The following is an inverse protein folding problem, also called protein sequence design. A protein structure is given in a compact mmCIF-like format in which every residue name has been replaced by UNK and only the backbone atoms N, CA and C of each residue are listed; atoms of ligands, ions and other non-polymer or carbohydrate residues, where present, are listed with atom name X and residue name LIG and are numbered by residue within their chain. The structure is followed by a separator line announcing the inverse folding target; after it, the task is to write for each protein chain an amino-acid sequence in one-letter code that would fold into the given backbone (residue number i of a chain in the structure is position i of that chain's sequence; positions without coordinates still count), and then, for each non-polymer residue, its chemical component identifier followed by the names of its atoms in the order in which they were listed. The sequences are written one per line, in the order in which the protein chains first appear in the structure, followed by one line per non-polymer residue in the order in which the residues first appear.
data_IF_201910411917
#
_entry.id   IF_201910411917
#
_cell.length_a   1.000
_cell.length_b   1.000
_cell.length_c   1.000
_cell.angle_alpha   90.00
_cell.angle_beta   90.00
_cell.angle_gamma   90.00
#
_symmetry.space_group_name_H-M   'P 1'
#
loop_
_entity.id
_entity.type
_entity.pdbx_description
1 polymer ?
#
# COMPACT_ATOMS: atom_id res chain seq x y z
N UNK A 1 37.59 8.66 5.12
CA UNK A 1 36.46 7.84 5.03
C UNK A 1 36.50 6.74 3.74
N UNK A 2 36.04 7.50 2.99
CA UNK A 2 35.70 6.53 1.71
C UNK A 2 36.57 5.98 0.74
N UNK A 3 38.08 6.03 1.14
CA UNK A 3 38.91 5.19 0.38
C UNK A 3 39.04 4.15 1.22
N UNK A 4 38.70 3.62 2.72
CA UNK A 4 38.86 2.52 3.73
C UNK A 4 37.34 2.17 3.30
N UNK A 5 36.40 2.53 3.28
CA UNK A 5 35.00 1.48 2.43
C UNK A 5 35.49 1.25 1.43
N UNK A 6 36.01 1.82 0.45
CA UNK A 6 36.02 1.34 -0.80
C UNK A 6 37.50 0.01 -0.84
N UNK A 7 38.42 0.20 0.46
CA UNK A 7 39.64 -0.57 0.69
C UNK A 7 38.48 -2.10 1.50
N UNK A 8 37.34 -1.67 2.15
CA UNK A 8 36.95 -3.16 2.73
C UNK A 8 35.73 -3.60 1.50
N UNK A 9 35.58 -3.20 0.41
CA UNK A 9 34.70 -4.11 -0.76
C UNK A 9 33.30 -3.53 -0.82
N UNK A 10 32.94 -2.49 0.11
CA UNK A 10 31.74 -1.93 0.36
C UNK A 10 31.47 -0.76 -0.28
N UNK A 11 30.57 -0.72 -1.51
CA UNK A 11 29.68 -0.03 -2.24
C UNK A 11 28.89 0.99 -1.68
N UNK A 12 29.22 1.54 -0.43
CA UNK A 12 28.78 2.73 -0.10
C UNK A 12 29.25 4.06 -0.16
N UNK A 13 28.67 4.84 -0.72
CA UNK A 13 29.06 6.22 -1.31
C UNK A 13 29.14 7.15 0.16
N UNK A 14 29.65 7.71 0.82
CA UNK A 14 29.45 9.39 1.50
C UNK A 14 29.15 10.32 0.57
N UNK A 15 28.15 11.12 0.81
CA UNK A 15 28.30 12.99 0.56
C UNK A 15 29.77 13.03 0.77
N UNK A 16 30.24 13.97 -0.50
CA UNK A 16 31.70 14.08 -0.85
C UNK A 16 31.97 15.60 0.06
N UNK A 17 30.92 16.32 0.60
CA UNK A 17 31.61 17.52 1.56
C UNK A 17 31.80 16.70 2.87
N UNK A 18 31.38 15.43 3.01
CA UNK A 18 31.48 14.62 4.61
C UNK A 18 32.88 14.79 5.31
N UNK A 19 32.92 16.11 6.08
CA UNK A 19 34.44 15.89 6.75
C UNK A 19 34.38 15.40 8.49
N UNK A 20 34.66 14.27 9.26
CA UNK A 20 34.54 13.65 10.12
C UNK A 20 34.83 14.75 11.41
N UNK A 21 35.18 15.92 11.41
CA UNK A 21 35.65 16.53 12.62
C UNK A 21 34.63 17.97 12.20
N UNK A 22 34.63 17.99 11.61
CA UNK A 22 33.12 19.27 11.02
C UNK A 22 31.93 19.32 10.68
N UNK A 23 31.19 17.56 11.12
CA UNK A 23 29.77 17.15 10.28
C UNK A 23 29.17 16.64 11.99
N UNK A 24 28.04 17.18 12.08
CA UNK A 24 27.02 17.09 12.86
C UNK A 24 25.92 16.66 12.24
N UNK A 25 24.81 15.60 12.64
CA UNK A 25 24.01 15.35 12.42
C UNK A 25 23.55 14.53 10.73
N UNK A 26 22.63 14.54 10.17
CA UNK A 26 22.08 13.43 9.15
C UNK A 26 23.04 13.27 8.06
N UNK A 27 23.84 12.23 7.50
CA UNK A 27 24.81 12.69 6.72
C UNK A 27 23.85 11.27 5.78
N UNK A 28 23.27 11.90 4.49
CA UNK A 28 23.06 10.68 3.64
C UNK A 28 24.33 10.28 2.93
N UNK A 29 23.90 8.59 2.14
CA UNK A 29 24.54 8.03 1.45
C UNK A 29 23.99 7.17 0.57
N UNK A 30 24.54 6.17 -0.07
CA UNK A 30 24.02 5.63 -1.07
C UNK A 30 25.05 4.26 -0.82
N UNK A 31 24.26 2.85 -0.88
CA UNK A 31 24.28 2.05 -0.54
C UNK A 31 24.27 0.94 -1.66
N UNK A 32 25.30 0.50 -2.89
CA UNK A 32 24.92 -0.49 -3.35
C UNK A 32 23.63 0.31 -4.98
N UNK A 33 24.01 1.11 -5.09
CA UNK A 33 22.80 2.28 -6.02
C UNK A 33 21.41 2.44 -5.32
N UNK A 34 21.28 2.09 -3.82
CA UNK A 34 20.52 2.78 -3.52
C UNK A 34 20.97 4.52 -2.63
N UNK A 35 19.80 5.60 -2.96
CA UNK A 35 20.25 6.57 -2.74
C UNK A 35 19.39 6.85 -1.53
N UNK A 36 18.28 5.89 -1.18
CA UNK A 36 17.46 6.56 0.15
C UNK A 36 17.56 6.16 1.39
N UNK A 37 19.02 6.24 1.87
CA UNK A 37 19.52 5.69 2.54
C UNK A 37 20.64 6.99 3.55
N UNK A 38 20.64 6.70 4.98
CA UNK A 38 21.49 7.52 5.94
C UNK A 38 21.31 7.41 7.27
N UNK A 39 22.62 7.83 8.23
CA UNK A 39 22.10 7.82 9.47
C UNK A 39 22.82 8.78 9.86
N UNK A 40 22.58 9.40 11.59
CA UNK A 40 23.01 10.31 12.07
C UNK A 40 24.34 10.50 12.96
N UNK A 41 25.08 11.33 12.26
CA UNK A 41 26.42 11.06 12.97
C UNK A 41 26.85 12.57 14.06
N UNK A 42 27.16 11.93 15.13
CA UNK A 42 27.96 13.38 16.22
C UNK A 42 29.04 12.81 16.39
N UNK A 43 30.10 13.78 16.45
CA UNK A 43 31.55 13.75 17.03
C UNK A 43 31.76 14.84 18.11
N UNK A 44 31.99 13.86 19.18
CA UNK A 44 32.21 14.87 20.95
C UNK A 44 33.20 14.36 21.35
N UNK A 45 33.70 15.05 22.09
CA UNK A 45 35.21 14.55 22.91
C UNK A 45 34.52 14.20 23.90
N UNK A 46 35.24 12.81 24.10
CA UNK A 46 35.40 11.43 24.82
C UNK A 46 34.33 11.85 26.13
N UNK A 47 35.43 13.39 26.64
CA UNK A 47 35.34 13.50 28.06
C UNK A 47 33.58 13.80 28.57
N UNK A 48 33.34 14.71 27.71
CA UNK A 48 31.82 15.20 27.42
C UNK A 48 31.08 13.74 27.75
N UNK A 49 31.28 12.65 27.17
CA UNK A 49 30.63 11.48 26.92
C UNK A 49 30.33 10.52 28.51
N UNK A 50 31.56 10.44 28.87
CA UNK A 50 32.02 9.94 30.20
C UNK A 50 31.24 10.67 31.61
N UNK A 51 31.69 11.66 31.15
CA UNK A 51 30.80 12.45 32.32
C UNK A 51 29.11 12.49 32.41
N UNK A 52 28.64 12.30 31.10
CA UNK A 52 27.17 12.19 31.72
C UNK A 52 27.04 10.74 31.23
N UNK A 53 27.72 9.64 31.16
CA UNK A 53 27.62 8.24 31.27
C UNK A 53 28.77 7.61 31.74
N UNK A 54 29.16 7.58 33.08
CA UNK A 54 30.11 6.25 33.43
C UNK A 54 30.40 5.18 33.05
N UNK A 55 29.25 4.46 32.32
CA UNK A 55 29.42 3.24 31.72
C UNK A 55 30.88 3.07 31.32
N UNK A 56 30.86 3.95 29.84
CA UNK A 56 31.75 4.12 29.06
C UNK A 56 32.99 4.27 29.57
N UNK A 57 33.80 4.49 30.60
CA UNK A 57 34.79 4.96 30.94
C UNK A 57 35.88 3.86 30.38
N UNK A 58 35.23 2.36 30.76
CA UNK A 58 36.10 1.39 30.79
C UNK A 58 36.23 0.98 29.05
N UNK A 59 35.36 1.12 28.59
CA UNK A 59 35.66 1.31 26.83
C UNK A 59 36.54 2.78 26.06
N UNK A 60 36.46 3.69 26.99
CA UNK A 60 37.59 5.10 26.35
C UNK A 60 38.74 4.60 26.32
N UNK A 61 39.35 3.95 27.34
CA UNK A 61 40.79 3.85 27.66
C UNK A 61 41.49 5.32 27.52
N UNK A 62 42.50 5.49 26.48
CA UNK A 62 42.79 6.60 26.06
C UNK A 62 42.61 7.11 25.01
N UNK A 63 41.65 7.29 24.08
CA UNK A 63 40.68 8.10 23.20
C UNK A 63 40.02 9.28 23.55
N UNK A 64 40.23 10.22 22.61
CA UNK A 64 40.07 11.74 22.90
C UNK A 64 38.32 11.87 22.46
N UNK A 65 38.11 10.97 21.41
CA UNK A 65 36.81 11.54 20.30
C UNK A 65 36.08 10.03 20.91
N UNK A 66 34.47 10.26 20.67
CA UNK A 66 33.54 10.09 21.03
C UNK A 66 32.61 9.78 19.63
N UNK A 67 32.28 8.77 18.97
CA UNK A 67 31.52 9.36 17.60
C UNK A 67 30.23 8.25 18.01
N UNK A 68 29.06 9.09 17.99
CA UNK A 68 27.69 8.38 17.61
C UNK A 68 26.70 8.09 16.78
N UNK A 69 26.61 7.16 16.54
CA UNK A 69 25.78 6.73 14.97
C UNK A 69 24.52 6.39 15.23
N UNK A 70 23.32 6.79 14.88
CA UNK A 70 21.71 6.60 14.87
C UNK A 70 21.66 6.02 13.65
N UNK A 71 20.71 4.67 13.24
CA UNK A 71 19.89 5.50 12.20
C UNK A 71 18.15 5.08 12.14
N UNK A 72 17.69 5.47 11.06
CA UNK A 72 16.16 5.30 11.34
C UNK A 72 15.29 4.45 11.13
N UNK A 73 16.42 2.55 11.29
CA UNK A 73 15.14 1.08 11.52
C UNK A 73 15.27 0.86 9.93
N UNK A 74 15.43 1.41 9.32
CA UNK A 74 15.80 0.27 8.47
C UNK A 74 17.55 -0.18 7.99
N UNK A 75 16.95 -2.18 7.77
CA UNK A 75 18.10 -2.87 7.39
C UNK A 75 19.37 -1.74 6.07
N UNK A 76 18.85 -1.25 6.03
CA UNK A 76 19.47 -0.08 4.64
C UNK A 76 20.52 0.94 5.16
N UNK A 77 20.20 1.26 6.24
CA UNK A 77 20.67 2.22 7.35
C UNK A 77 21.68 1.73 8.32
N UNK A 78 20.95 0.71 9.00
CA UNK A 78 21.74 0.11 9.43
C UNK A 78 23.56 -0.67 8.85
N UNK A 79 23.19 -0.89 7.95
CA UNK A 79 24.01 -1.48 6.92
C UNK A 79 25.20 -0.47 6.58
N UNK A 80 25.13 0.71 6.83
CA UNK A 80 25.92 1.77 6.13
C UNK A 80 26.22 2.25 7.64
N UNK A 81 25.56 2.23 8.78
CA UNK A 81 26.49 2.33 10.29
C UNK A 81 27.20 1.50 10.50
N UNK A 82 27.07 0.04 9.94
CA UNK A 82 28.07 -1.42 10.48
C UNK A 82 29.34 -0.99 9.40
N UNK A 83 29.17 -0.43 8.29
CA UNK A 83 30.35 -0.31 7.48
C UNK A 83 31.15 1.12 8.28
N UNK A 84 30.60 1.66 8.70
CA UNK A 84 31.10 3.07 9.11
C UNK A 84 31.75 2.67 10.36
N UNK A 85 31.45 1.64 11.32
CA UNK A 85 32.19 1.11 12.30
C UNK A 85 33.35 0.41 12.00
N UNK A 86 33.09 -0.53 10.79
CA UNK A 86 33.96 -1.33 10.08
C UNK A 86 35.21 -0.33 9.70
N UNK A 87 34.69 0.47 9.16
CA UNK A 87 35.91 1.73 8.41
C UNK A 87 36.71 2.95 9.27
N UNK A 88 36.02 3.02 10.75
CA UNK A 88 36.48 3.60 11.60
C UNK A 88 36.92 2.27 12.62
N UNK A 89 36.94 1.58 12.99
CA UNK A 89 37.67 0.06 13.83
C UNK A 89 38.79 0.35 13.10
N UNK A 90 38.91 -0.07 11.36
CA UNK A 90 40.58 -0.64 10.52
C UNK A 90 41.65 1.10 10.27
N UNK A 91 40.49 2.03 10.37
CA UNK A 91 41.59 3.52 10.42
C UNK A 91 42.21 4.04 11.46
N UNK A 92 41.61 4.08 12.32
CA UNK A 92 41.54 4.53 14.03
C UNK A 92 41.70 3.84 14.61
N UNK A 93 41.32 2.57 14.79
CA UNK A 93 41.71 1.48 15.77
C UNK A 93 40.54 1.84 16.60
N UNK A 94 39.22 2.15 16.06
CA UNK A 94 37.98 2.72 16.84
C UNK A 94 37.65 1.69 17.75
N UNK A 95 37.11 1.66 18.67
CA UNK A 95 36.56 0.46 19.93
C UNK A 95 34.63 0.77 19.43
N UNK A 96 34.40 -0.07 18.91
CA UNK A 96 32.53 -0.12 18.74
C UNK A 96 31.95 -0.64 19.69
N UNK A 97 31.11 -0.27 20.08
CA UNK A 97 29.77 -0.93 21.12
C UNK A 97 28.82 -0.11 20.67
N UNK A 98 27.76 -1.21 20.66
CA UNK A 98 26.48 -0.59 20.71
C UNK A 98 25.72 -0.82 21.92
N UNK A 99 24.95 0.48 21.83
CA UNK A 99 24.68 1.15 23.53
C UNK A 99 25.14 0.56 24.49
N UNK A 100 26.55 0.62 25.07
CA UNK A 100 27.42 0.53 25.87
C UNK A 100 27.53 -1.06 26.43
N UNK A 101 27.13 -2.15 25.19
CA UNK A 101 27.72 -3.45 25.05
C UNK A 101 29.19 -3.75 25.11
N UNK A 102 29.49 -4.82 25.59
CA UNK A 102 30.84 -5.14 24.89
C UNK A 102 31.46 -5.16 23.53
N UNK A 103 32.69 -4.15 23.52
CA UNK A 103 33.31 -3.95 22.07
C UNK A 103 32.97 -5.27 21.03
N UNK A 104 32.67 -4.97 20.14
CA UNK A 104 32.97 -5.81 19.11
C UNK A 104 34.20 -5.66 18.03
N UNK A 105 34.33 -6.74 17.52
CA UNK A 105 35.95 -6.84 16.80
C UNK A 105 35.53 -7.44 15.42
N UNK A 106 36.26 -6.30 14.54
CA UNK A 106 36.41 -5.85 13.29
C UNK A 106 35.24 -7.06 12.08
N UNK A 107 36.19 -8.82 12.58
CA UNK A 107 35.42 -9.63 12.23
C UNK A 107 34.31 -9.67 12.11
N UNK A 108 33.36 -9.87 13.83
CA UNK A 108 31.89 -9.58 14.01
C UNK A 108 31.17 -8.79 13.30
N UNK A 109 32.07 -7.34 13.10
CA UNK A 109 31.13 -6.33 12.44
C UNK A 109 31.08 -6.44 11.06
N UNK A 110 32.09 -7.30 9.96
CA UNK A 110 32.45 -7.51 8.48
C UNK A 110 30.87 -8.66 8.78
N UNK A 111 31.08 -9.53 9.38
CA UNK A 111 30.13 -10.57 9.47
C UNK A 111 28.64 -9.98 9.63
N UNK A 112 27.99 -9.00 10.60
CA UNK A 112 26.76 -8.45 11.18
C UNK A 112 26.57 -7.20 9.13
N UNK A 113 27.60 -6.98 8.32
CA UNK A 113 27.56 -6.04 7.71
C UNK A 113 26.86 -6.93 6.42
N UNK A 114 27.57 -8.18 6.45
CA UNK A 114 26.88 -9.06 5.57
C UNK A 114 25.49 -9.38 5.56
N UNK A 115 25.48 -9.73 6.61
CA UNK A 115 23.87 -10.10 7.17
C UNK A 115 22.99 -9.03 7.17
N UNK A 116 23.21 -7.96 7.55
CA UNK A 116 22.52 -6.45 7.19
C UNK A 116 21.97 -6.28 5.74
N UNK A 117 23.31 -6.35 4.93
CA UNK A 117 22.86 -5.96 3.16
C UNK A 117 22.06 -7.35 3.56
N UNK A 118 21.94 -8.58 2.86
CA UNK A 118 21.33 -9.60 2.50
C UNK A 118 19.64 -9.37 3.74
N UNK A 119 19.97 -9.22 4.48
CA UNK A 119 18.18 -8.28 5.13
C UNK A 119 17.48 -7.68 4.26
N UNK A 120 18.65 -6.59 4.03
CA UNK A 120 17.80 -5.38 3.14
C UNK A 120 17.54 -5.40 1.78
N UNK A 121 18.02 -6.32 1.43
CA UNK A 121 17.94 -7.08 -0.05
C UNK A 121 16.87 -8.09 -0.39
N UNK A 122 16.26 -8.92 0.82
CA UNK A 122 15.53 -9.80 1.13
C UNK A 122 13.92 -8.86 1.34
N UNK A 123 14.51 -7.68 2.40
CA UNK A 123 12.79 -6.47 2.44
C UNK A 123 12.78 -5.91 1.14
N UNK A 124 13.95 -5.29 -0.13
CA UNK A 124 13.61 -5.06 -0.77
C UNK A 124 13.00 -5.48 -1.83
N UNK A 125 13.41 -7.05 -2.04
CA UNK A 125 12.78 -8.37 -2.86
C UNK A 125 11.33 -8.24 -2.54
N UNK A 126 11.03 -8.29 -1.36
CA UNK A 126 9.49 -8.73 -0.86
C UNK A 126 9.04 -7.40 -1.00
N UNK A 127 8.94 -6.29 -0.95
CA UNK A 127 8.21 -4.76 -1.21
C UNK A 127 8.40 -4.66 -2.76
N UNK A 128 9.52 -4.88 -3.68
CA UNK A 128 9.17 -4.93 -5.30
C UNK A 128 8.07 -6.15 -5.64
N UNK A 129 7.77 -6.95 -5.10
CA UNK A 129 6.89 -8.64 -5.19
C UNK A 129 5.37 -7.79 -5.18
N UNK A 130 5.27 -6.69 -3.70
CA UNK A 130 4.14 -6.30 -3.40
C UNK A 130 3.81 -5.45 -4.10
N UNK A 131 4.79 -4.14 -4.62
CA UNK A 131 3.98 -3.66 -5.78
C UNK A 131 3.86 -3.76 -6.57
N UNK A 132 4.40 -4.96 -7.42
CA UNK A 132 4.18 -5.57 -8.80
C UNK A 132 2.49 -6.30 -8.25
N UNK A 133 2.09 -6.84 -7.60
CA UNK A 133 1.27 -7.45 -6.75
C UNK A 133 -0.07 -6.24 -7.22
N UNK A 134 0.21 -5.60 -6.42
CA UNK A 134 -0.49 -3.71 -6.44
C UNK A 134 -1.01 -3.69 -7.73
N UNK A 135 -0.02 -3.05 -8.69
CA UNK A 135 0.11 -2.76 -9.33
C UNK A 135 -0.66 -3.52 -10.68
N UNK A 136 -0.61 -4.96 -10.59
CA UNK A 136 -1.32 -5.67 -11.46
C UNK A 136 -2.83 -5.69 -10.59
N UNK A 137 -3.15 -5.45 -10.02
CA UNK A 137 -4.54 -5.96 -9.36
C UNK A 137 -5.04 -4.43 -10.17
N UNK A 138 -4.35 -3.12 -9.57
CA UNK A 138 -4.81 -1.58 -9.93
C UNK A 138 -5.27 -1.67 -11.72
N UNK A 139 -4.19 -2.52 -12.02
CA UNK A 139 -4.37 -3.03 -13.95
C UNK A 139 -5.93 -3.64 -14.04
N UNK A 140 -5.90 -4.96 -13.55
CA UNK A 140 -7.61 -5.10 -13.67
C UNK A 140 -8.42 -4.32 -13.45
N UNK A 141 -8.69 -4.11 -12.23
CA UNK A 141 -9.45 -3.09 -11.49
C UNK A 141 -9.82 -1.92 -12.46
N UNK A 142 -9.16 -0.96 -13.16
CA UNK A 142 -9.21 0.12 -14.26
C UNK A 142 -10.21 -0.39 -16.17
N UNK A 143 -9.31 -1.81 -15.24
CA UNK A 143 -10.02 -2.87 -17.12
C UNK A 143 -11.48 -2.88 -16.59
N UNK A 144 -11.67 -3.46 -15.53
CA UNK A 144 -13.38 -3.95 -15.18
C UNK A 144 -14.06 -2.20 -14.92
N UNK A 145 -13.55 -1.49 -14.41
CA UNK A 145 -13.93 -0.45 -14.45
C UNK A 145 -14.47 0.28 -15.52
N UNK A 146 -13.53 0.25 -16.22
CA UNK A 146 -13.94 0.95 -18.03
C UNK A 146 -15.11 -0.05 -18.85
N UNK A 147 -14.89 -1.39 -18.62
CA UNK A 147 -15.84 -2.58 -19.71
C UNK A 147 -17.37 -1.96 -19.02
N UNK A 148 -17.43 -1.74 -17.22
CA UNK A 148 -18.49 -1.34 -16.46
C UNK A 148 -18.96 -0.01 -17.03
N UNK A 149 -17.98 0.88 -17.08
CA UNK A 149 -18.52 2.35 -17.65
C UNK A 149 -18.96 2.60 -18.84
N UNK A 150 -18.67 1.87 -19.96
CA UNK A 150 -18.76 1.50 -21.12
C UNK A 150 -20.09 1.35 -21.63
N UNK A 151 -20.58 -0.13 -20.84
CA UNK A 151 -21.71 -0.81 -20.95
C UNK A 151 -22.89 -0.02 -20.45
N UNK A 152 -22.66 0.41 -18.91
CA UNK A 152 -23.31 1.47 -18.51
C UNK A 152 -24.09 2.55 -19.15
N UNK A 153 -22.62 2.96 -19.62
CA UNK A 153 -23.31 4.12 -20.60
C UNK A 153 -24.26 4.17 -21.96
N UNK A 154 -24.06 2.48 -22.63
CA UNK A 154 -24.57 2.22 -23.60
C UNK A 154 -26.25 1.83 -23.06
N UNK A 155 -25.87 1.68 -21.90
CA UNK A 155 -27.33 1.02 -21.62
C UNK A 155 -28.13 2.77 -20.61
N UNK A 156 -27.26 3.41 -20.01
CA UNK A 156 -27.65 4.91 -19.92
C UNK A 156 -28.71 5.49 -20.95
N UNK A 157 -28.13 5.48 -22.20
CA UNK A 157 -27.94 6.20 -23.11
C UNK A 157 -27.58 7.95 -22.92
N UNK A 158 -26.71 8.28 -22.00
CA UNK A 158 -26.31 9.16 -21.37
C UNK A 158 -24.24 8.54 -20.51
N UNK A 159 -23.67 9.62 -21.23
CA UNK A 159 -22.27 9.78 -21.04
C UNK A 159 -21.95 9.17 -19.61
N UNK A 160 -21.99 8.20 -18.75
CA UNK A 160 -21.22 7.78 -17.32
C UNK A 160 -19.71 7.95 -17.73
N UNK A 161 -18.96 8.97 -16.98
CA UNK A 161 -17.59 9.58 -17.08
C UNK A 161 -17.13 9.10 -16.06
N UNK A 162 -17.11 8.54 -15.09
CA UNK A 162 -16.75 7.56 -13.85
C UNK A 162 -17.22 6.45 -13.40
N UNK A 163 -16.55 5.43 -13.06
CA UNK A 163 -17.30 4.13 -12.50
C UNK A 163 -15.93 4.49 -11.38
N UNK A 164 -16.33 4.10 -10.13
CA UNK A 164 -15.24 3.57 -9.53
C UNK A 164 -16.08 2.36 -8.42
N UNK A 165 -15.05 1.18 -8.35
CA UNK A 165 -15.34 0.12 -8.04
C UNK A 165 -14.15 0.02 -6.49
N UNK A 166 -13.50 0.74 -5.94
CA UNK A 166 -12.95 0.56 -4.73
C UNK A 166 -13.69 1.36 -3.41
N UNK A 167 -14.66 0.47 -2.92
CA UNK A 167 -15.83 0.34 -2.35
C UNK A 167 -16.99 0.41 -2.58
N UNK A 168 -17.97 1.51 -2.23
CA UNK A 168 -18.74 2.10 -3.08
C UNK A 168 -19.32 2.00 -4.06
N UNK A 169 -19.77 1.69 -4.89
CA UNK A 169 -19.87 1.58 -6.53
C UNK A 169 -20.56 3.25 -6.87
N UNK A 170 -19.87 4.25 -7.07
CA UNK A 170 -20.01 5.37 -7.70
C UNK A 170 -20.18 5.66 -9.11
N UNK A 171 -21.11 5.99 -9.27
CA UNK A 171 -21.62 6.59 -11.13
C UNK A 171 -21.62 8.08 -11.10
N UNK A 172 -20.92 8.15 -11.78
CA UNK A 172 -21.05 9.75 -12.21
C UNK A 172 -21.34 9.64 -14.23
N UNK A 173 -22.33 11.10 -14.33
CA UNK A 173 -23.45 10.70 -15.35
C UNK A 173 -22.67 12.31 -15.44
N UNK A 174 -22.52 12.28 -17.12
CA UNK A 174 -22.56 14.05 -17.41
C UNK A 174 -23.45 15.20 -17.11
N UNK A 175 -24.25 14.93 -16.99
CA UNK A 175 -25.39 15.92 -16.50
C UNK A 175 -25.43 16.32 -14.86
N UNK A 176 -23.83 15.98 -14.16
CA UNK A 176 -23.17 15.89 -12.47
C UNK A 176 -24.43 15.16 -12.02
N UNK A 177 -25.02 13.85 -12.52
CA UNK A 177 -26.04 13.38 -11.01
C UNK A 177 -24.66 12.50 -10.37
N UNK A 178 -24.94 11.89 -9.41
CA UNK A 178 -24.21 10.94 -8.84
C UNK A 178 -24.49 9.77 -8.40
N UNK A 179 -24.80 8.54 -8.45
CA UNK A 179 -24.79 7.63 -7.79
C UNK A 179 -24.07 6.54 -6.76
N UNK A 180 -24.22 6.43 -5.58
CA UNK A 180 -23.55 5.95 -4.49
C UNK A 180 -23.95 4.64 -4.28
N UNK A 181 -23.30 3.73 -4.59
CA UNK A 181 -24.21 2.24 -3.70
C UNK A 181 -22.83 1.21 -3.03
N UNK A 182 -23.31 0.98 -1.81
CA UNK A 182 -22.40 0.46 -0.99
C UNK A 182 -21.69 -1.07 -1.10
N UNK A 183 -23.13 -1.57 -2.03
CA UNK A 183 -22.76 -3.13 -2.15
C UNK A 183 -23.51 -2.97 -3.50
N UNK A 184 -23.11 -3.95 -4.72
CA UNK A 184 -23.76 -4.29 -5.74
C UNK A 184 -23.79 -5.64 -5.87
N UNK A 185 -24.55 -5.97 -6.25
CA UNK A 185 -24.95 -7.85 -6.35
C UNK A 185 -25.33 -7.91 -8.20
N UNK A 186 -24.97 -8.34 -8.60
CA UNK A 186 -25.09 -9.05 -9.86
C UNK A 186 -25.76 -10.34 -9.70
N UNK A 187 -27.12 -10.63 -10.13
CA UNK A 187 -27.56 -11.57 -10.09
C UNK A 187 -27.94 -12.06 -11.00
N UNK A 188 -27.44 -13.28 -11.54
CA UNK A 188 -27.37 -14.43 -12.88
C UNK A 188 -28.38 -15.52 -12.29
N UNK A 189 -29.13 -15.64 -13.36
CA UNK A 189 -30.23 -17.00 -13.09
C UNK A 189 -29.16 -18.28 -12.75
N UNK A 190 -29.21 -18.38 -11.50
CA UNK A 190 -28.79 -19.56 -10.73
C UNK A 190 -27.17 -19.02 -10.06
N UNK A 191 -26.93 -17.96 -10.28
CA UNK A 191 -25.58 -17.37 -9.30
C UNK A 191 -25.86 -16.00 -8.95
N UNK A 192 -25.17 -15.50 -7.97
CA UNK A 192 -25.04 -14.94 -7.16
C UNK A 192 -23.36 -14.15 -7.38
N UNK A 193 -23.06 -13.27 -7.81
CA UNK A 193 -21.97 -12.51 -7.51
C UNK A 193 -21.73 -11.53 -6.76
N UNK A 194 -20.92 -11.63 -5.65
CA UNK A 194 -20.64 -10.63 -4.62
C UNK A 194 -19.47 -10.05 -4.81
N UNK A 195 -19.48 -8.68 -4.99
CA UNK A 195 -18.73 -8.10 -5.20
C UNK A 195 -18.12 -7.17 -3.93
N UNK A 196 -19.06 -7.25 -2.43
CA UNK A 196 -18.79 -6.58 -1.78
C UNK A 196 -17.71 -6.99 -0.96
N UNK A 197 -17.25 -8.75 -1.03
CA UNK A 197 -16.50 -9.65 -0.48
C UNK A 197 -14.53 -8.50 -0.37
N UNK A 198 -14.51 -8.43 -2.13
CA UNK A 198 -12.91 -7.86 -1.96
C UNK A 198 -12.85 -6.93 -1.29
N UNK A 199 -13.83 -5.61 -1.69
CA UNK A 199 -13.70 -4.73 -1.03
C UNK A 199 -13.31 -4.44 0.52
N UNK A 200 -14.34 -5.38 1.40
CA UNK A 200 -14.15 -5.41 2.91
C UNK A 200 -12.53 -6.20 2.90
N UNK A 201 -12.26 -6.84 2.36
CA UNK A 201 -11.09 -7.56 2.98
C UNK A 201 -9.86 -6.73 2.25
N UNK A 202 -10.06 -5.47 1.11
CA UNK A 202 -9.40 -4.53 0.95
C UNK A 202 -8.97 -3.27 1.50
N UNK A 203 -10.39 -3.09 2.16
CA UNK A 203 -10.45 -1.79 3.08
C UNK A 203 -9.74 -2.28 4.74
N UNK A 204 -9.83 -3.73 5.13
CA UNK A 204 -9.22 -3.73 6.23
C UNK A 204 -7.50 -4.08 6.39
N UNK A 205 -6.95 -4.10 4.55
CA UNK A 205 -5.73 -4.42 4.56
C UNK A 205 -5.23 -3.07 4.86
N UNK A 206 -5.58 -1.93 3.72
CA UNK A 206 -5.51 -0.49 4.35
C UNK A 206 -5.17 -0.37 5.88
N UNK A 207 -6.57 -0.66 6.43
CA UNK A 207 -6.36 -0.22 7.54
C UNK A 207 -5.09 -0.78 8.48
N UNK A 208 -5.05 -2.10 8.27
CA UNK A 208 -3.95 -2.78 8.95
C UNK A 208 -2.44 -2.33 8.49
N UNK A 209 -2.29 -2.01 7.23
CA UNK A 209 -0.72 -1.38 6.69
C UNK A 209 -1.09 0.37 7.21
N UNK A 210 -1.83 0.65 7.52
CA UNK A 210 -1.88 2.04 8.34
C UNK A 210 -1.22 2.03 9.78
N UNK A 211 -1.95 1.04 10.72
CA UNK A 211 -1.23 0.71 11.97
C UNK A 211 0.22 -0.03 12.10
N UNK A 212 0.44 -0.53 10.80
CA UNK A 212 1.89 -1.00 10.68
C UNK A 212 3.31 0.00 10.38
N UNK A 213 2.57 1.31 10.08
CA UNK A 213 2.93 2.85 9.58
C UNK A 213 3.39 3.46 10.66
N UNK A 214 2.45 3.23 11.76
CA UNK A 214 2.14 3.90 13.18
C UNK A 214 2.95 3.29 14.35
N UNK A 215 3.28 2.04 14.35
CA UNK A 215 3.36 1.03 15.65
C UNK A 215 5.00 0.57 15.59
N UNK A 216 5.87 -0.08 16.20
CA UNK A 216 6.99 -0.91 16.30
C UNK A 216 6.33 -2.25 16.22
N UNK A 217 7.23 -2.94 15.49
CA UNK A 217 6.89 -4.09 14.89
C UNK A 217 6.23 -5.48 15.77
N UNK A 218 5.12 -5.69 15.51
CA UNK A 218 4.23 -6.48 16.74
C UNK A 218 3.95 -7.98 15.61
N UNK A 219 4.11 -8.87 16.15
CA UNK A 219 4.42 -10.07 15.84
C UNK A 219 2.82 -10.80 15.79
N UNK A 220 2.22 -10.18 16.65
CA UNK A 220 0.31 -10.59 15.94
C UNK A 220 0.08 -9.68 14.93
N UNK A 221 0.65 -8.38 14.60
CA UNK A 221 0.27 -7.79 13.28
C UNK A 221 0.58 -8.86 12.28
N UNK A 222 1.76 -9.41 12.11
CA UNK A 222 2.71 -9.38 11.04
C UNK A 222 2.20 -11.16 10.79
N UNK A 223 1.55 -11.67 11.59
CA UNK A 223 0.36 -13.16 11.57
C UNK A 223 -0.56 -12.75 11.20
N UNK A 224 -1.11 -11.49 11.51
CA UNK A 224 -2.56 -10.96 10.63
C UNK A 224 -2.56 -10.31 9.34
N UNK A 225 -1.09 -10.07 9.03
CA UNK A 225 -0.91 -9.41 8.02
C UNK A 225 -0.71 -10.60 6.87
N UNK A 226 -0.03 -11.63 7.39
CA UNK A 226 -0.13 -12.91 6.15
C UNK A 226 -0.97 -13.91 6.40
N UNK A 227 -1.84 -13.95 7.44
CA UNK A 227 -3.29 -14.38 7.09
C UNK A 227 -4.13 -13.69 6.19
N UNK A 228 -4.36 -12.14 6.05
CA UNK A 228 -4.76 -11.25 5.72
C UNK A 228 -4.24 -11.15 4.27
N UNK A 229 -2.80 -11.40 3.77
CA UNK A 229 -2.37 -11.29 2.16
C UNK A 229 -3.16 -13.29 1.81
N UNK A 230 -2.96 -14.11 2.48
CA UNK A 230 -3.38 -15.24 2.24
C UNK A 230 -4.88 -15.64 1.51
N UNK A 231 -5.78 -14.87 2.54
CA UNK A 231 -7.16 -14.65 2.24
C UNK A 231 -7.21 -13.18 1.04
N UNK A 232 -6.25 -12.56 0.32
CA UNK A 232 -6.39 -11.51 -0.46
C UNK A 232 -5.81 -12.26 -1.78
N UNK A 233 -5.09 -13.29 -2.04
CA UNK A 233 -4.59 -14.44 -2.75
C UNK A 233 -5.84 -14.86 -3.26
N UNK A 234 -6.33 -15.88 -2.43
CA UNK A 234 -7.42 -16.35 -2.33
C UNK A 234 -8.65 -15.92 -3.21
N UNK A 235 -8.88 -15.01 -2.47
CA UNK A 235 -9.93 -13.01 -3.19
C UNK A 235 -9.26 -12.85 -4.36
N UNK A 236 -8.43 -12.69 -4.42
CA UNK A 236 -8.27 -12.63 -5.76
C UNK A 236 -7.70 -13.53 -7.20
N UNK A 237 -7.63 -15.26 -7.28
CA UNK A 237 -8.32 -15.99 -7.44
C UNK A 237 -9.54 -16.02 -7.79
N UNK A 238 -10.23 -15.80 -6.79
CA UNK A 238 -11.72 -15.93 -7.05
C UNK A 238 -12.06 -14.49 -7.87
N UNK A 239 -11.86 -13.47 -7.82
CA UNK A 239 -12.22 -12.02 -8.20
C UNK A 239 -11.52 -12.13 -10.15
N UNK A 240 -10.58 -13.14 -9.96
CA UNK A 240 -9.59 -12.88 -11.44
C UNK A 240 -10.66 -14.05 -12.00
N UNK A 241 -11.41 -14.91 -11.82
CA UNK A 241 -12.02 -15.94 -12.22
C UNK A 241 -13.54 -15.50 -12.17
N UNK A 242 -14.23 -14.44 -11.37
CA UNK A 242 -15.08 -13.73 -11.12
C UNK A 242 -15.37 -13.07 -12.42
N UNK A 243 -14.12 -11.91 -12.43
CA UNK A 243 -13.97 -10.73 -13.42
C UNK A 243 -14.26 -11.51 -14.88
N UNK A 244 -13.21 -12.94 -15.03
CA UNK A 244 -13.46 -13.49 -16.43
C UNK A 244 -14.76 -14.27 -16.33
N UNK A 245 -15.79 -14.46 -15.72
CA UNK A 245 -17.17 -14.91 -15.36
C UNK A 245 -17.97 -13.69 -16.12
N UNK A 246 -17.65 -12.62 -15.01
CA UNK A 246 -18.35 -11.41 -15.20
C UNK A 246 -18.58 -10.57 -16.63
N UNK A 247 -17.32 -10.42 -17.32
CA UNK A 247 -16.44 -9.94 -18.72
C UNK A 247 -17.46 -10.84 -19.63
N UNK A 248 -17.14 -11.97 -19.56
CA UNK A 248 -17.67 -12.85 -20.51
C UNK A 248 -19.20 -12.59 -20.89
N UNK A 249 -20.28 -12.18 -19.11
CA UNK A 249 -21.49 -12.19 -19.36
C UNK A 249 -22.16 -11.19 -20.16
N UNK A 250 -21.32 -9.70 -19.27
CA UNK A 250 -21.04 -8.65 -20.01
C UNK A 250 -20.61 -8.33 -21.19
N UNK A 251 -19.88 -9.03 -21.95
CA UNK A 251 -19.94 -9.38 -23.37
C UNK A 251 -20.92 -10.20 -24.20
N UNK A 252 -21.58 -10.70 -23.40
CA UNK A 252 -22.25 -11.69 -23.98
C UNK A 252 -24.50 -10.61 -24.16
N UNK A 253 -23.97 -9.61 -23.57
CA UNK A 253 -25.37 -8.40 -23.28
C UNK A 253 -25.30 -8.33 -24.90
N UNK A 254 -26.79 -7.83 -25.59
CA UNK A 254 -26.93 -7.78 -26.72
C UNK A 254 -26.13 -6.08 -26.68
N UNK A 255 -25.88 -5.79 -27.85
CA UNK A 255 -25.74 -4.19 -27.90
C UNK A 255 -26.46 -3.48 -27.53
N UNK A 256 -28.14 -3.51 -27.51
CA UNK A 256 -28.89 -2.29 -26.49
C UNK A 256 -29.66 -3.57 -25.78
N UNK A 257 -29.73 -2.89 -24.30
CA UNK A 257 -30.29 -3.33 -23.53
C UNK A 257 -31.34 -2.31 -22.59
N UNK A 258 -32.78 -2.96 -22.61
CA UNK A 258 -33.73 -2.09 -22.34
C UNK A 258 -33.85 -2.02 -20.75
N UNK A 259 -34.64 -0.89 -19.99
CA UNK A 259 -34.97 -1.32 -19.03
C UNK A 259 -36.58 -1.88 -18.79
N UNK A 260 -36.67 -3.06 -18.25
CA UNK A 260 -38.06 -3.34 -18.36
C UNK A 260 -38.80 -2.51 -17.31
N UNK A 261 -38.04 -2.55 -16.18
CA UNK A 261 -38.46 -2.66 -14.58
C UNK A 261 -37.83 -1.77 -13.67
N UNK A 262 -37.87 -0.69 -13.11
CA UNK A 262 -37.41 -0.54 -12.04
C UNK A 262 -37.87 -0.42 -10.84
N UNK A 263 -37.62 -1.05 -9.54
CA UNK A 263 -38.09 -1.06 -8.59
C UNK A 263 -37.39 -0.70 -7.27
N UNK A 264 -37.87 -0.11 -6.31
CA UNK A 264 -37.44 0.21 -4.90
C UNK A 264 -37.55 -1.07 -3.95
N UNK A 265 -37.33 -1.58 -3.44
CA UNK A 265 -37.34 -2.71 -2.38
C UNK A 265 -37.11 -1.76 -1.23
N UNK A 266 -37.43 -3.04 0.02
CA UNK A 266 -37.01 -2.83 1.14
C UNK A 266 -35.57 -2.52 1.40
N UNK A 267 -34.97 -1.10 2.59
CA UNK A 267 -33.43 -1.11 2.64
C UNK A 267 -32.86 -0.67 1.55
N UNK A 268 -33.33 0.21 0.92
CA UNK A 268 -33.12 1.44 0.25
C UNK A 268 -32.18 0.37 -1.04
N UNK A 269 -33.24 -0.38 -1.65
CA UNK A 269 -32.39 -1.62 -2.84
C UNK A 269 -32.94 -0.74 -3.96
N UNK A 270 -32.80 -0.36 -5.34
CA UNK A 270 -33.10 -0.38 -6.20
C UNK A 270 -32.67 -1.34 -7.37
N UNK A 271 -33.88 -2.11 -7.48
CA UNK A 271 -33.80 -3.28 -8.34
C UNK A 271 -34.34 -2.80 -10.09
N UNK A 272 -32.99 -3.01 -11.05
CA UNK A 272 -33.43 -2.81 -12.23
C UNK A 272 -33.62 -4.02 -12.79
N UNK A 273 -34.70 -4.44 -13.80
CA UNK A 273 -34.80 -5.54 -14.30
C UNK A 273 -34.73 -5.05 -15.90
N UNK A 274 -34.05 -5.76 -16.48
CA UNK A 274 -33.39 -5.69 -17.87
C UNK A 274 -34.69 -6.52 -18.82
N UNK A 275 -34.87 -5.86 -20.33
CA UNK A 275 -35.71 -6.40 -20.73
C UNK A 275 -35.22 -7.97 -21.83
N UNK A 276 -34.00 -7.46 -22.54
CA UNK A 276 -33.12 -8.87 -23.04
C UNK A 276 -32.62 -9.94 -22.65
N UNK A 277 -32.68 -9.38 -20.98
CA UNK A 277 -31.42 -10.36 -20.35
C UNK A 277 -33.12 -10.72 -19.09
N UNK A 278 -33.80 -12.12 -19.36
CA UNK A 278 -34.70 -13.16 -18.93
C UNK A 278 -34.14 -12.85 -17.51
N UNK A 279 -35.00 -12.09 -16.44
CA UNK A 279 -34.23 -12.87 -15.13
C UNK A 279 -32.80 -12.33 -14.66
N UNK A 280 -31.99 -11.51 -15.32
CA UNK A 280 -30.65 -10.73 -14.50
C UNK A 280 -31.53 -9.05 -14.33
N UNK A 281 -31.05 -8.91 -13.62
CA UNK A 281 -31.50 -7.88 -12.39
C UNK A 281 -30.03 -7.19 -11.82
N UNK A 282 -30.13 -5.82 -11.62
CA UNK A 282 -29.19 -5.27 -10.89
C UNK A 282 -29.89 -4.51 -9.34
N UNK A 283 -29.37 -5.03 -8.61
CA UNK A 283 -29.75 -4.41 -6.99
C UNK A 283 -28.50 -3.10 -6.50
N UNK A 284 -29.13 -2.35 -6.48
CA UNK A 284 -27.93 -1.35 -5.85
C UNK A 284 -28.65 -0.84 -4.46
N UNK A 285 -27.78 -1.17 -3.23
CA UNK A 285 -28.05 -0.36 -2.26
C UNK A 285 -27.65 0.75 -2.00
N UNK A 286 -28.34 1.81 -1.91
CA UNK A 286 -28.12 3.31 -1.70
C UNK A 286 -28.19 3.52 -0.10
N UNK A 287 -27.03 4.31 0.20
CA UNK A 287 -27.00 4.57 1.79
C UNK A 287 -27.70 5.33 2.40
N UNK A 288 -28.60 6.51 2.38
CA UNK A 288 -29.28 7.17 2.57
C UNK A 288 -31.13 7.30 3.12
N UNK A 289 -31.53 7.68 3.85
CA UNK A 289 -32.93 7.67 4.11
C UNK A 289 -33.58 8.87 3.23
N UNK A 290 -32.86 9.57 3.05
CA UNK A 290 -33.30 10.56 2.23
C UNK A 290 -33.06 10.31 0.42
N UNK A 291 -33.76 9.41 0.44
CA UNK A 291 -33.85 9.64 -1.44
C UNK A 291 -34.69 10.75 -1.59
N UNK A 292 -34.39 11.85 -1.70
CA UNK A 292 -34.80 12.96 -2.07
C UNK A 292 -34.89 13.52 -3.54
N UNK A 293 -35.62 13.13 -4.53
CA UNK A 293 -36.05 13.62 -5.76
C UNK A 293 -34.75 12.79 -6.31
N UNK A 294 -34.24 11.84 -7.19
CA UNK A 294 -33.36 11.12 -8.23
C UNK A 294 -34.19 11.18 -9.20
N UNK A 295 -33.29 12.14 -10.76
CA UNK A 295 -34.17 11.89 -11.51
C UNK A 295 -33.30 11.16 -12.53
N UNK A 296 -33.21 9.84 -12.95
CA UNK A 296 -32.57 9.07 -13.57
C UNK A 296 -33.15 9.56 -14.90
N UNK A 297 -32.51 10.31 -16.34
CA UNK A 297 -33.03 10.33 -17.68
C UNK A 297 -31.73 9.59 -18.37
N UNK A 298 -32.86 8.76 -18.70
CA UNK A 298 -32.59 8.19 -20.13
C UNK A 298 -32.86 8.96 -21.28
N UNK A 299 -32.09 8.90 -22.60
CA UNK A 299 -32.67 9.94 -24.07
C UNK A 299 -34.51 9.19 -23.72
N UNK A 300 -35.01 7.90 -23.49
CA UNK A 300 -36.16 8.09 -23.59
C UNK A 300 -36.77 7.07 -22.47
N UNK A 301 -36.20 7.65 -21.13
CA UNK A 301 -37.33 7.08 -19.84
C UNK A 301 -36.51 8.15 -18.85
N UNK A 302 -37.69 8.59 -18.16
CA UNK A 302 -36.86 9.45 -17.14
C UNK A 302 -38.09 8.69 -16.02
N UNK A 303 -37.14 8.59 -14.77
CA UNK A 303 -37.28 7.98 -13.27
C UNK A 303 -37.42 9.01 -12.26
N UNK A 304 -38.39 9.16 -11.80
CA UNK A 304 -38.54 9.81 -10.84
C UNK A 304 -38.79 8.84 -9.15
N UNK A 305 -37.40 9.07 -8.55
CA UNK A 305 -37.80 7.61 -7.49
C UNK A 305 -37.59 9.00 -6.44
N UNK A 306 -38.87 8.56 -5.29
CA UNK A 306 -39.00 9.12 -3.72
C UNK A 306 -38.95 7.54 -3.23
N UNK A 307 -38.79 8.21 -1.48
CA UNK A 307 -38.90 7.53 -0.87
C UNK A 307 -39.88 5.83 -0.83
N UNK A 308 -40.88 6.38 -1.38
CA UNK A 308 -42.19 5.29 -1.30
C UNK A 308 -42.78 5.11 -2.79
N UNK A 309 -42.07 5.46 -3.90
CA UNK A 309 -42.24 5.36 -5.64
C UNK A 309 -41.20 5.66 -6.44
N UNK A 310 -41.59 4.83 -7.22
CA UNK A 310 -40.72 5.26 -8.41
C UNK A 310 -41.14 5.15 -9.87
N UNK A 311 -41.64 6.64 -10.15
CA UNK A 311 -42.69 6.95 -11.31
C UNK A 311 -42.03 7.24 -12.90
N UNK A 312 -41.83 6.07 -14.01
CA UNK A 312 -42.09 6.98 -14.92
C UNK A 312 -42.37 7.77 -15.47
N UNK A 313 -41.37 9.03 -15.70
CA UNK A 313 -41.65 10.42 -16.24
C UNK A 313 -42.12 10.69 -17.74
#
# INVERSE_FOLDING_TARGET
MQNVIDTLGYDLKLDSEFEIRNFEGFLPCVLNGYPDIGFEFYCENAETVIKDDPSFKDLMNAKDTCISLTWGGSFKDYAAVLIICCALAKSADAVISYEGEAPETLDNLLDAVDDAIHRAEKVEEENSKKQQVLANVKAGHESVEKILQEKLSALAGAEITHVNLFGNLMLRFSNEQHLIAKAYKLIIPGQTIDVASYAKIRSKQIDILTQYSEAEINVELEAELEQLNNQLDQAMEDDESNNEKIKSEIESWPEKVTVKQASLLENNVLKIVLSELDKTYFELHTFDSMLSDITLGFERLQFKITPDDVKLI
#
